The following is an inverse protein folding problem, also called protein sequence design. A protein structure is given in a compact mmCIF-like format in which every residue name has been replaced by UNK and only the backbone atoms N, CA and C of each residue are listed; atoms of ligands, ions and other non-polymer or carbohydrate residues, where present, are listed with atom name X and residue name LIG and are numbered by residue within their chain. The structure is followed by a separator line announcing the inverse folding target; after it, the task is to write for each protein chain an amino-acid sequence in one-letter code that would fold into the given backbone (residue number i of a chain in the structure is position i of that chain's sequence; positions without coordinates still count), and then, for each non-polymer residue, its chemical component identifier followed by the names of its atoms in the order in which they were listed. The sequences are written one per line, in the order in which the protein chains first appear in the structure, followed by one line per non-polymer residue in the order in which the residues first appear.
data_IF_307809484918
#
_entry.id   IF_307809484918
#
_cell.length_a   1.000
_cell.length_b   1.000
_cell.length_c   1.000
_cell.angle_alpha   90.00
_cell.angle_beta   90.00
_cell.angle_gamma   90.00
#
_symmetry.space_group_name_H-M   'P 1'
#
loop_
_entity.id
_entity.type
_entity.pdbx_description
1 polymer ?
#
# COMPACT_ATOMS: atom_id res chain seq x y z
N UNK A 1 -22.72 -3.19 4.09
CA UNK A 1 -22.53 -2.03 3.76
C UNK A 1 -21.15 -1.88 2.89
N UNK A 2 -21.61 -1.77 1.49
CA UNK A 2 -20.10 -1.55 0.38
C UNK A 2 -19.24 -0.72 0.40
N UNK A 3 -18.21 -1.00 1.62
CA UNK A 3 -17.19 -0.95 1.30
C UNK A 3 -16.39 -0.08 0.49
N UNK A 4 -16.57 -0.83 -0.67
CA UNK A 4 -15.94 -0.52 -2.43
C UNK A 4 -16.83 0.63 -2.80
N UNK A 5 -17.85 0.52 -2.61
CA UNK A 5 -18.66 1.70 -3.19
C UNK A 5 -18.67 3.28 -2.43
N UNK A 6 -18.25 2.77 -1.61
CA UNK A 6 -17.85 4.50 -0.47
C UNK A 6 -16.12 4.77 -0.26
N UNK A 7 -15.50 3.85 -1.11
CA UNK A 7 -14.39 4.40 -0.70
C UNK A 7 -13.92 5.00 -3.03
N UNK A 8 -15.23 4.21 -3.87
CA UNK A 8 -14.79 4.62 -5.23
C UNK A 8 -16.07 6.20 -5.29
N UNK A 9 -16.55 6.38 -4.37
CA UNK A 9 -17.94 6.96 -4.79
C UNK A 9 -18.60 6.99 -5.86
N UNK A 10 -19.34 5.98 -5.70
CA UNK A 10 -20.20 5.01 -6.51
C UNK A 10 -19.72 4.92 -7.87
N UNK A 11 -18.42 4.89 -8.44
CA UNK A 11 -17.97 5.30 -9.96
C UNK A 11 -16.74 3.97 -9.93
N UNK A 12 -17.67 2.91 -9.61
CA UNK A 12 -17.39 1.26 -10.02
C UNK A 12 -16.94 0.89 -11.44
N UNK A 13 -17.13 1.82 -12.49
CA UNK A 13 -17.15 1.07 -13.93
C UNK A 13 -15.72 1.77 -13.94
N UNK A 14 -15.24 2.90 -13.33
CA UNK A 14 -13.53 3.32 -13.38
C UNK A 14 -12.51 2.39 -13.05
N UNK A 15 -12.96 1.44 -12.32
CA UNK A 15 -12.20 0.38 -11.54
C UNK A 15 -11.54 -0.32 -13.07
N UNK A 16 -12.56 -0.81 -13.81
CA UNK A 16 -12.28 -2.17 -14.59
C UNK A 16 -11.20 -1.56 -15.86
N UNK A 17 -10.88 -0.57 -16.56
CA UNK A 17 -10.09 0.11 -16.95
C UNK A 17 -8.18 -0.34 -16.35
N UNK A 18 -8.25 0.52 -15.28
CA UNK A 18 -6.68 0.24 -14.38
C UNK A 18 -6.89 -1.10 -14.46
N UNK A 19 -8.01 -2.28 -13.73
CA UNK A 19 -7.85 -3.36 -12.99
C UNK A 19 -7.80 -4.45 -14.90
N UNK A 20 -8.09 -3.97 -15.70
CA UNK A 20 -7.84 -4.66 -17.06
C UNK A 20 -6.39 -4.36 -17.32
N UNK A 21 -6.01 -3.02 -17.30
CA UNK A 21 -4.52 -2.62 -18.02
C UNK A 21 -3.67 -3.67 -16.98
N UNK A 22 -3.70 -3.58 -15.26
CA UNK A 22 -3.09 -4.52 -14.57
C UNK A 22 -2.87 -5.50 -15.24
N UNK A 23 -3.93 -6.26 -15.44
CA UNK A 23 -4.15 -8.20 -15.79
C UNK A 23 -3.17 -8.12 -16.73
N UNK A 24 -3.35 -7.36 -17.92
CA UNK A 24 -2.48 -7.15 -19.29
C UNK A 24 -1.05 -7.11 -18.77
N UNK A 25 -0.77 -6.16 -17.97
CA UNK A 25 0.32 -5.84 -17.67
C UNK A 25 0.86 -6.74 -17.12
N UNK A 26 0.67 -7.65 -16.34
CA UNK A 26 1.12 -8.41 -15.59
C UNK A 26 1.18 -10.34 -16.30
N UNK A 27 -0.03 -10.26 -16.93
CA UNK A 27 0.28 -11.30 -18.17
C UNK A 27 1.36 -11.55 -19.24
N UNK A 28 1.46 -10.07 -19.56
CA UNK A 28 2.53 -9.77 -20.48
C UNK A 28 4.00 -9.75 -19.68
N UNK A 29 4.09 -9.29 -18.52
CA UNK A 29 5.62 -9.80 -17.87
C UNK A 29 5.69 -11.44 -17.48
N UNK A 30 4.77 -12.63 -18.21
CA UNK A 30 4.89 -13.98 -17.72
C UNK A 30 5.97 -14.58 -18.81
N UNK A 31 5.53 -13.58 -19.84
CA UNK A 31 6.48 -13.08 -21.53
C UNK A 31 8.22 -13.55 -20.90
N UNK A 32 8.63 -13.00 -20.01
CA UNK A 32 10.28 -13.09 -19.80
C UNK A 32 10.51 -14.07 -19.13
N UNK A 33 10.02 -14.35 -18.18
CA UNK A 33 10.09 -15.60 -17.42
C UNK A 33 9.89 -17.01 -18.59
N UNK A 34 8.65 -17.21 -19.48
CA UNK A 34 9.08 -18.25 -20.49
C UNK A 34 10.04 -18.21 -20.95
N UNK A 35 10.67 -17.44 -21.45
CA UNK A 35 11.94 -16.96 -22.02
C UNK A 35 13.02 -17.49 -21.50
N UNK A 36 13.25 -16.48 -20.47
CA UNK A 36 14.30 -17.00 -19.37
C UNK A 36 14.75 -18.69 -19.50
N UNK A 37 13.64 -19.52 -18.76
CA UNK A 37 13.07 -21.23 -18.83
C UNK A 37 13.85 -21.52 -20.12
N UNK A 38 13.25 -21.05 -21.31
CA UNK A 38 13.52 -21.38 -22.94
C UNK A 38 14.70 -21.59 -23.18
N UNK A 39 15.72 -20.21 -22.69
CA UNK A 39 17.59 -20.40 -22.70
C UNK A 39 18.04 -20.72 -21.84
N UNK A 40 17.45 -20.86 -20.50
CA UNK A 40 18.14 -22.01 -19.47
C UNK A 40 18.30 -23.25 -20.07
N UNK A 41 17.06 -23.73 -20.76
CA UNK A 41 16.92 -25.07 -21.55
C UNK A 41 18.00 -25.47 -22.67
N UNK A 42 18.43 -24.22 -22.89
CA UNK A 42 19.30 -23.90 -24.87
C UNK A 42 20.72 -24.87 -23.96
N UNK A 43 20.65 -23.82 -22.85
CA UNK A 43 21.89 -23.95 -22.44
C UNK A 43 22.40 -25.07 -21.35
N UNK A 44 21.72 -25.28 -20.79
CA UNK A 44 21.18 -27.09 -20.24
C UNK A 44 21.58 -28.09 -21.03
N UNK A 45 20.57 -27.90 -22.49
CA UNK A 45 20.69 -29.25 -23.46
C UNK A 45 22.28 -28.79 -24.17
N UNK A 46 22.80 -28.15 -24.08
CA UNK A 46 24.18 -27.72 -24.98
C UNK A 46 25.31 -28.82 -23.83
N UNK A 47 25.01 -28.71 -22.37
CA UNK A 47 25.79 -29.26 -21.44
C UNK A 47 25.63 -30.23 -20.81
N UNK A 48 24.68 -31.05 -21.58
CA UNK A 48 23.99 -32.40 -21.14
C UNK A 48 24.66 -33.84 -21.42
N UNK A 49 26.13 -33.18 -21.78
CA UNK A 49 26.60 -34.06 -22.44
C UNK A 49 26.36 -35.35 -24.34
N UNK A 50 25.71 -34.57 -24.42
CA UNK A 50 24.89 -34.84 -25.94
C UNK A 50 25.23 -34.96 -27.32
N UNK A 51 26.80 -33.66 -27.10
CA UNK A 51 27.15 -33.35 -28.20
C UNK A 51 26.36 -32.31 -29.08
N UNK A 52 25.12 -31.87 -28.45
CA UNK A 52 24.67 -30.98 -29.95
C UNK A 52 25.15 -29.33 -29.86
N UNK A 53 25.93 -28.96 -30.79
CA UNK A 53 26.04 -27.36 -30.75
C UNK A 53 25.32 -26.17 -30.24
N UNK A 54 26.18 -25.21 -29.47
CA UNK A 54 25.60 -24.69 -29.26
C UNK A 54 24.33 -23.57 -29.79
N UNK A 55 23.41 -23.34 -30.03
CA UNK A 55 22.67 -23.33 -31.13
C UNK A 55 22.25 -21.72 -31.21
N UNK A 56 23.58 -20.91 -31.24
CA UNK A 56 24.23 -19.75 -30.88
C UNK A 56 22.98 -18.64 -31.78
N UNK A 57 22.54 -18.52 -33.01
CA UNK A 57 21.42 -18.07 -33.54
C UNK A 57 19.78 -18.19 -33.21
N UNK A 58 19.47 -19.37 -32.15
CA UNK A 58 18.26 -19.26 -31.76
C UNK A 58 18.45 -18.06 -29.88
N UNK A 59 18.91 -18.49 -29.28
CA UNK A 59 19.89 -17.11 -28.24
C UNK A 59 19.84 -15.88 -28.42
N UNK A 60 20.21 -15.37 -29.88
CA UNK A 60 20.58 -14.09 -30.32
C UNK A 60 18.63 -13.37 -30.64
N UNK A 61 18.00 -14.62 -31.05
CA UNK A 61 16.81 -14.66 -31.71
C UNK A 61 16.08 -13.92 -29.95
N UNK A 62 15.73 -15.17 -29.27
CA UNK A 62 15.32 -15.00 -27.57
C UNK A 62 15.68 -13.30 -26.93
N UNK A 63 17.34 -13.40 -27.31
CA UNK A 63 17.82 -11.44 -26.43
C UNK A 63 17.47 -10.69 -27.59
N UNK A 64 17.08 -10.66 -28.37
CA UNK A 64 16.34 -9.75 -29.31
C UNK A 64 14.79 -9.70 -29.19
N UNK A 65 14.25 -10.63 -28.96
CA UNK A 65 12.60 -10.97 -28.69
C UNK A 65 12.45 -10.34 -26.87
N UNK A 66 13.70 -10.27 -26.18
CA UNK A 66 13.48 -9.88 -24.78
C UNK A 66 13.66 -8.46 -24.82
N UNK A 67 14.60 -7.94 -25.68
CA UNK A 67 14.93 -6.40 -25.84
C UNK A 67 13.59 -5.94 -26.32
N UNK A 68 13.30 -5.98 -27.45
CA UNK A 68 11.96 -5.95 -27.84
C UNK A 68 10.91 -5.35 -27.02
N UNK A 69 10.43 -7.26 -26.26
CA UNK A 69 9.27 -7.06 -25.06
C UNK A 69 9.98 -5.79 -23.95
N UNK A 70 10.89 -5.94 -23.80
CA UNK A 70 11.53 -4.80 -22.78
C UNK A 70 10.98 -3.21 -22.97
N UNK A 71 11.11 -2.99 -24.53
CA UNK A 71 10.87 -1.93 -25.36
C UNK A 71 9.40 -1.70 -24.82
N UNK A 72 8.55 -2.04 -25.66
CA UNK A 72 7.17 -2.46 -25.98
C UNK A 72 6.56 -2.46 -24.21
N UNK A 73 7.29 -2.85 -22.83
CA UNK A 73 6.55 -2.81 -21.67
C UNK A 73 7.10 -1.55 -21.20
N UNK A 74 8.05 -0.81 -21.50
CA UNK A 74 8.43 -0.21 -21.41
C UNK A 74 7.53 1.21 -21.57
N UNK A 75 7.04 0.85 -22.70
CA UNK A 75 6.14 2.13 -23.46
C UNK A 75 4.88 2.21 -22.75
N UNK A 76 4.16 0.79 -22.65
CA UNK A 76 2.93 0.54 -22.33
C UNK A 76 2.39 0.75 -20.54
N UNK A 77 3.79 1.08 -20.02
CA UNK A 77 3.92 1.49 -18.16
C UNK A 77 3.78 2.87 -18.79
N UNK A 78 4.58 3.24 -19.75
CA UNK A 78 4.86 4.83 -19.45
C UNK A 78 3.09 5.63 -20.14
N UNK A 79 2.10 4.63 -20.80
CA UNK A 79 1.21 4.92 -21.25
C UNK A 79 -0.15 4.53 -19.97
N UNK A 80 0.18 3.48 -19.35
CA UNK A 80 -0.78 3.64 -18.20
C UNK A 80 -0.56 3.97 -17.15
N UNK A 81 0.44 4.54 -16.48
CA UNK A 81 0.62 5.60 -15.95
C UNK A 81 0.36 6.89 -16.51
N UNK A 82 0.53 7.74 -17.42
CA UNK A 82 -0.56 8.54 -17.38
C UNK A 82 -1.98 8.40 -17.42
N UNK A 83 -2.35 7.51 -17.80
CA UNK A 83 -3.69 7.08 -17.91
C UNK A 83 -4.42 6.79 -16.72
N UNK A 84 -3.73 6.20 -15.57
CA UNK A 84 -4.11 6.22 -14.13
C UNK A 84 -4.00 7.67 -13.61
N UNK A 85 -3.32 8.69 -13.72
CA UNK A 85 -2.44 9.41 -13.26
C UNK A 85 -3.66 10.74 -13.42
N UNK A 86 -3.99 10.47 -14.72
CA UNK A 86 -4.50 11.75 -14.69
C UNK A 86 -6.10 12.00 -14.46
N UNK A 87 -6.73 10.49 -14.73
CA UNK A 87 -8.32 10.65 -14.07
C UNK A 87 -8.11 10.29 -12.71
N UNK A 88 -7.23 10.01 -11.91
CA UNK A 88 -7.01 10.47 -10.18
C UNK A 88 -6.75 12.07 -9.83
N UNK A 89 -5.99 12.54 -11.30
CA UNK A 89 -5.89 14.12 -10.54
C UNK A 89 -7.03 14.60 -10.78
N UNK A 90 -7.55 14.74 -11.93
CA UNK A 90 -9.20 15.47 -12.17
C UNK A 90 -9.98 14.96 -11.22
N UNK A 91 -9.85 13.48 -10.73
CA UNK A 91 -11.22 13.23 -9.73
C UNK A 91 -10.53 13.78 -8.50
N UNK A 92 -9.70 14.36 -7.62
CA UNK A 92 -8.70 15.03 -6.68
C UNK A 92 -9.69 16.69 -6.81
N UNK A 93 -9.18 17.13 -8.28
CA UNK A 93 -9.22 18.59 -8.35
C UNK A 93 -11.23 18.95 -8.40
N UNK A 94 -12.16 17.99 -9.38
CA UNK A 94 -13.35 17.75 -8.76
C UNK A 94 -13.65 17.45 -7.79
N UNK A 95 -13.56 16.97 -6.48
CA UNK A 95 -13.62 16.63 -5.49
C UNK A 95 -13.14 18.00 -4.65
N UNK A 96 -12.42 18.71 -4.55
CA UNK A 96 -12.25 19.90 -3.98
C UNK A 96 -12.42 21.08 -4.54
N UNK A 97 -13.40 21.22 -5.78
CA UNK A 97 -14.37 22.05 -6.10
C UNK A 97 -15.77 21.51 -5.64
N UNK A 98 -16.24 20.39 -5.60
CA UNK A 98 -17.20 20.24 -5.17
C UNK A 98 -17.76 20.20 -3.48
N UNK A 99 -16.54 20.36 -2.72
CA UNK A 99 -16.38 20.22 -1.41
C UNK A 99 -16.25 21.89 -0.72
N UNK A 100 -15.43 22.90 -1.78
CA UNK A 100 -15.56 24.15 -1.29
C UNK A 100 -16.86 24.45 -1.77
N UNK A 101 -17.71 24.32 -2.93
CA UNK A 101 -19.26 24.48 -2.65
C UNK A 101 -19.82 24.35 -2.00
N UNK A 102 -20.15 22.98 -1.46
CA UNK A 102 -20.54 22.56 -0.46
C UNK A 102 -20.46 23.66 0.77
N UNK A 103 -19.04 23.67 1.50
CA UNK A 103 -18.54 24.96 2.57
C UNK A 103 -19.14 26.62 2.12
N UNK A 104 -19.41 26.56 0.85
CA UNK A 104 -19.59 28.07 0.40
C UNK A 104 -21.53 28.00 0.90
N UNK A 105 -22.30 26.94 0.86
CA UNK A 105 -23.29 26.65 1.15
C UNK A 105 -23.72 26.86 2.96
N UNK A 106 -22.96 26.36 3.66
CA UNK A 106 -23.01 26.38 5.22
C UNK A 106 -23.34 27.46 5.77
N UNK A 107 -23.93 27.56 7.05
CA UNK A 107 -24.07 28.69 7.54
C UNK A 107 -23.58 28.91 8.12
N UNK A 108 -23.00 30.25 8.27
CA UNK A 108 -21.77 31.07 9.06
C UNK A 108 -21.82 30.40 10.96
N UNK A 109 -23.81 30.35 11.38
CA UNK A 109 -23.39 29.81 12.66
C UNK A 109 -22.92 28.51 12.79
N UNK A 110 -22.28 27.87 11.82
CA UNK A 110 -21.70 26.64 11.80
C UNK A 110 -20.28 26.77 11.44
N UNK A 111 -19.83 27.60 10.55
CA UNK A 111 -18.31 28.41 10.51
C UNK A 111 -18.08 28.92 12.00
N UNK A 112 -18.33 29.54 12.10
CA UNK A 112 -17.90 30.41 13.53
C UNK A 112 -17.78 29.34 14.43
N UNK A 113 -18.62 28.15 15.01
CA UNK A 113 -17.84 27.41 15.98
C UNK A 113 -16.92 26.04 15.51
N UNK A 114 -16.39 25.99 14.47
CA UNK A 114 -14.99 25.52 13.96
C UNK A 114 -13.95 26.17 13.52
N UNK A 115 -12.92 25.91 14.22
CA UNK A 115 -11.51 26.72 13.57
C UNK A 115 -11.50 26.57 12.44
N UNK A 116 -11.20 28.15 11.80
CA UNK A 116 -10.89 27.67 10.24
C UNK A 116 -9.54 26.72 10.10
N UNK A 117 -8.29 26.85 10.45
CA UNK A 117 -7.35 26.00 10.47
C UNK A 117 -7.65 24.57 10.67
N UNK A 118 -8.44 23.98 11.18
CA UNK A 118 -9.25 22.38 10.85
C UNK A 118 -10.10 22.59 9.47
N UNK A 119 -10.64 23.55 9.72
CA UNK A 119 -11.66 23.29 8.25
C UNK A 119 -10.33 23.10 7.21
N UNK A 120 -9.63 23.69 7.09
CA UNK A 120 -8.65 23.97 6.06
C UNK A 120 -7.77 23.00 6.10
N UNK A 121 -7.52 22.48 6.93
CA UNK A 121 -6.54 20.97 7.29
C UNK A 121 -7.24 19.89 6.49
N UNK A 122 -8.61 20.02 7.02
CA UNK A 122 -9.36 19.37 6.41
C UNK A 122 -10.03 18.88 5.13
N UNK A 123 -9.85 19.84 4.45
CA UNK A 123 -9.62 20.04 3.22
C UNK A 123 -8.77 19.93 2.15
N UNK A 124 -7.93 19.85 2.86
CA UNK A 124 -6.02 19.92 2.09
C UNK A 124 -5.35 18.64 2.73
N UNK A 125 -5.88 18.43 3.97
CA UNK A 125 -5.21 16.60 4.37
C UNK A 125 -6.28 15.50 4.31
N UNK A 126 -7.53 15.91 4.04
CA UNK A 126 -8.48 14.40 4.02
C UNK A 126 -8.80 13.92 2.21
N UNK A 127 -8.62 15.42 2.00
CA UNK A 127 -8.31 14.98 0.09
C UNK A 127 -6.89 14.49 -0.38
N UNK A 128 -6.05 14.82 0.29
CA UNK A 128 -4.99 14.16 -0.15
C UNK A 128 -4.74 13.01 0.01
N UNK A 129 -5.43 12.62 1.24
CA UNK A 129 -5.60 11.06 1.46
C UNK A 129 -6.82 10.30 0.80
N UNK A 130 -7.42 10.69 0.56
CA UNK A 130 -8.48 10.48 -0.61
C UNK A 130 -8.35 10.01 -1.98
N UNK A 131 -6.93 11.33 -2.36
CA UNK A 131 -6.96 11.24 -3.51
C UNK A 131 -5.45 9.66 -3.88
N UNK A 132 -4.76 9.98 -2.81
CA UNK A 132 -3.31 9.13 -2.77
C UNK A 132 -4.43 7.33 -2.44
N UNK A 133 -5.34 7.23 -1.67
CA UNK A 133 -6.50 6.11 -1.52
C UNK A 133 -6.78 5.64 -2.97
N UNK A 134 -7.06 6.67 -3.41
CA UNK A 134 -7.96 6.20 -5.06
C UNK A 134 -6.84 5.89 -6.17
N UNK A 135 -6.22 6.43 -6.20
CA UNK A 135 -4.31 7.05 -7.21
C UNK A 135 -3.25 5.84 -6.86
N UNK A 136 -3.12 5.16 -5.30
CA UNK A 136 -2.29 4.57 -5.72
C UNK A 136 -2.87 3.26 -4.79
N UNK A 137 -3.50 3.49 -3.43
CA UNK A 137 -4.03 2.36 -2.65
C UNK A 137 -4.59 1.26 -3.26
N UNK A 138 -6.03 1.74 -4.08
CA UNK A 138 -7.34 1.22 -4.74
C UNK A 138 -6.45 0.09 -5.76
N UNK A 139 -5.55 0.99 -6.66
CA UNK A 139 -4.87 -0.25 -7.82
C UNK A 139 -3.98 -1.19 -7.41
N UNK A 140 -3.27 -0.65 -6.38
CA UNK A 140 -2.61 -1.81 -5.59
C UNK A 140 -3.29 -3.16 -5.36
N UNK A 141 -4.07 -2.34 -4.44
CA UNK A 141 -4.99 -3.71 -3.74
C UNK A 141 -5.71 -4.64 -4.81
N UNK A 142 -6.40 -3.86 -5.47
CA UNK A 142 -6.44 -4.45 -7.18
C UNK A 142 -6.10 -5.52 -7.70
N UNK A 143 -4.40 -5.08 -7.81
CA UNK A 143 -3.44 -5.95 -8.66
C UNK A 143 -3.53 -7.26 -7.32
N UNK A 144 -3.16 -6.79 -6.19
CA UNK A 144 -2.62 -7.83 -5.67
C UNK A 144 -3.79 -8.76 -4.95
N UNK A 145 -5.10 -8.73 -5.19
CA UNK A 145 -6.17 -9.71 -5.09
C UNK A 145 -6.04 -10.49 -6.36
N UNK A 146 -6.40 -9.74 -7.44
CA UNK A 146 -6.55 -10.12 -8.95
C UNK A 146 -5.75 -11.02 -9.23
N UNK A 147 -3.92 -10.90 -9.47
CA UNK A 147 -3.06 -11.48 -9.57
C UNK A 147 -2.84 -12.92 -8.93
N UNK A 148 -2.77 -13.22 -7.20
CA UNK A 148 -2.86 -14.72 -6.88
C UNK A 148 -4.02 -15.42 -7.45
N UNK A 149 -4.81 -15.00 -7.73
CA UNK A 149 -6.30 -15.89 -7.86
C UNK A 149 -6.25 -16.25 -9.34
N UNK A 150 -5.67 -15.20 -10.14
CA UNK A 150 -5.49 -15.57 -11.74
C UNK A 150 -4.76 -16.61 -12.08
N UNK A 151 -3.21 -16.53 -11.27
CA UNK A 151 -1.95 -17.89 -11.32
C UNK A 151 -2.83 -18.42 -10.70
N UNK A 152 -3.87 -18.74 -9.40
CA UNK A 152 -4.01 -20.40 -8.78
C UNK A 152 -4.95 -20.68 -9.67
N UNK A 153 -5.84 -19.89 -10.72
CA UNK A 153 -6.82 -20.32 -11.96
C UNK A 153 -6.13 -21.55 -12.91
N UNK A 154 -5.22 -20.34 -12.91
CA UNK A 154 -4.49 -21.03 -14.35
C UNK A 154 -3.69 -22.56 -13.80
N UNK A 155 -2.62 -22.39 -12.70
CA UNK A 155 -2.25 -23.46 -12.10
C UNK A 155 -2.97 -24.23 -12.02
N UNK A 156 -4.19 -24.09 -11.65
CA UNK A 156 -5.24 -25.35 -11.36
C UNK A 156 -6.00 -26.55 -12.92
N UNK A 157 -5.83 -25.29 -13.44
CA UNK A 157 -5.98 -25.92 -15.28
C UNK A 157 -5.11 -26.59 -15.32
N UNK A 158 -3.63 -26.48 -15.30
CA UNK A 158 -2.52 -27.00 -15.65
C UNK A 158 -2.15 -28.39 -14.58
N UNK A 159 -2.32 -28.51 -13.14
CA UNK A 159 -2.26 -29.28 -12.56
C UNK A 159 -2.56 -29.45 -11.60
N UNK A 160 -3.48 -29.54 -10.73
CA UNK A 160 -4.17 -29.13 -9.64
C UNK A 160 -3.79 -29.65 -8.41
N UNK A 161 -3.01 -30.46 -8.13
CA UNK A 161 -1.94 -31.20 -6.88
C UNK A 161 -0.94 -30.07 -7.00
N UNK A 162 -0.28 -29.29 -7.85
CA UNK A 162 0.80 -28.50 -7.79
C UNK A 162 0.01 -27.09 -7.01
N UNK A 163 -1.09 -26.92 -7.94
CA UNK A 163 -1.91 -25.76 -7.17
C UNK A 163 -1.81 -25.80 -5.93
N UNK A 164 -2.37 -26.49 -5.49
CA UNK A 164 -2.92 -26.68 -4.08
C UNK A 164 -1.52 -26.98 -3.10
N UNK A 165 -0.57 -27.78 -3.57
CA UNK A 165 0.98 -27.63 -3.09
C UNK A 165 1.58 -26.17 -2.76
N UNK A 166 1.19 -25.16 -3.54
CA UNK A 166 2.08 -23.69 -3.61
C UNK A 166 1.08 -22.73 -3.07
N UNK A 167 -0.41 -22.58 -3.00
CA UNK A 167 -1.04 -22.25 -2.52
C UNK A 167 -1.96 -22.56 -0.66
N UNK A 168 -1.01 -23.85 -0.62
CA UNK A 168 -1.14 -24.45 0.40
C UNK A 168 -1.05 -23.32 1.93
N UNK A 169 0.56 -22.60 1.49
CA UNK A 169 0.59 -21.56 2.66
C UNK A 169 0.12 -20.30 2.62
N UNK A 170 -0.88 -20.02 1.80
CA UNK A 170 -1.70 -18.86 1.24
C UNK A 170 -2.85 -18.95 2.66
N UNK A 171 -3.44 -19.97 2.91
CA UNK A 171 -4.66 -19.58 3.68
C UNK A 171 -4.37 -19.70 4.99
N UNK A 172 -2.68 -20.09 5.73
CA UNK A 172 -1.54 -20.05 6.90
C UNK A 172 -1.68 -18.55 7.02
N UNK A 173 -0.80 -17.73 6.02
CA UNK A 173 -0.49 -16.63 5.85
C UNK A 173 -1.78 -15.62 6.38
N UNK A 174 -2.80 -15.75 5.32
CA UNK A 174 -3.94 -15.02 5.59
C UNK A 174 -4.35 -15.06 7.65
N UNK A 175 -4.76 -16.21 8.11
CA UNK A 175 -4.60 -16.38 9.47
C UNK A 175 -3.35 -15.69 10.27
N UNK A 176 -2.44 -15.87 9.88
CA UNK A 176 -1.68 -14.74 10.85
C UNK A 176 -1.32 -13.25 10.58
N UNK A 177 -2.09 -12.76 9.18
CA UNK A 177 -2.10 -11.75 8.92
C UNK A 177 -3.58 -11.20 9.43
N UNK A 178 -4.46 -11.74 9.91
CA UNK A 178 -5.98 -11.69 10.61
C UNK A 178 -5.71 -11.29 12.22
N UNK A 179 -4.64 -12.36 12.28
CA UNK A 179 -4.26 -11.70 14.18
C UNK A 179 -3.18 -10.97 14.57
N UNK A 180 -2.51 -10.83 13.37
CA UNK A 180 -1.77 -9.64 13.46
C UNK A 180 -2.30 -7.99 13.23
N UNK A 181 -3.40 -8.16 12.79
CA UNK A 181 -4.34 -7.16 12.41
C UNK A 181 -5.18 -7.11 13.77
N UNK A 182 -6.12 -7.79 13.96
CA UNK A 182 -6.69 -7.69 15.18
C UNK A 182 -5.75 -7.21 16.56
N UNK A 183 -4.31 -8.16 16.46
CA UNK A 183 -3.16 -7.63 17.65
C UNK A 183 -2.65 -5.94 17.50
N UNK A 184 -3.06 -5.61 16.32
CA UNK A 184 -2.56 -4.29 15.88
C UNK A 184 -3.55 -3.49 16.59
N UNK A 185 -4.62 -3.65 16.27
CA UNK A 185 -5.66 -2.69 16.02
C UNK A 185 -6.21 -2.64 17.74
N UNK A 186 -5.64 -3.45 18.49
CA UNK A 186 -6.07 -3.79 20.14
C UNK A 186 -4.86 -2.75 21.02
N UNK A 187 -3.71 -2.70 20.30
CA UNK A 187 -2.43 -1.98 20.92
C UNK A 187 -2.24 -0.45 20.46
N UNK A 188 -3.12 -0.22 18.89
CA UNK A 188 -3.12 0.75 18.55
C UNK A 188 -4.10 2.10 19.36
N UNK A 189 -5.21 1.45 20.17
CA UNK A 189 -5.69 2.72 20.89
C UNK A 189 -4.99 2.67 22.24
N UNK A 190 -4.15 2.21 22.63
CA UNK A 190 -2.96 2.75 24.04
C UNK A 190 -2.11 3.71 23.38
N UNK A 191 -1.54 3.42 21.80
CA UNK A 191 -0.47 4.33 21.15
C UNK A 191 -0.84 5.07 20.78
N UNK A 192 -2.41 5.56 20.50
CA UNK A 192 -3.04 6.71 20.00
C UNK A 192 -3.13 7.73 20.85
N UNK A 193 -3.94 6.81 22.37
CA UNK A 193 -4.14 7.48 23.51
C UNK A 193 -2.91 8.54 24.32
N UNK A 194 -1.77 7.32 24.00
CA UNK A 194 -0.47 7.54 24.44
C UNK A 194 0.05 9.07 24.19
N UNK A 195 -0.55 9.42 22.62
CA UNK A 195 0.14 10.02 21.52
C UNK A 195 -0.13 11.31 21.88
N UNK A 196 -1.79 11.15 21.69
CA UNK A 196 -2.63 11.97 22.62
C UNK A 196 -1.88 12.89 23.70
N UNK A 197 -1.76 12.28 24.44
CA UNK A 197 -1.89 12.90 26.69
C UNK A 197 -0.45 13.81 25.97
N UNK A 198 0.41 12.96 25.27
CA UNK A 198 1.63 13.24 24.80
C UNK A 198 1.98 14.49 24.08
N UNK A 199 1.19 14.80 23.55
CA UNK A 199 0.81 16.19 22.73
C UNK A 199 0.18 17.45 23.24
N UNK A 200 -0.71 17.08 23.88
CA UNK A 200 -1.73 18.37 25.01
C UNK A 200 -0.53 18.23 26.16
N UNK A 201 0.42 17.51 26.90
CA UNK A 201 1.20 18.06 27.88
C UNK A 201 2.34 19.06 27.10
N UNK A 202 2.85 18.88 26.09
CA UNK A 202 3.67 19.68 24.78
C UNK A 202 3.22 21.09 24.64
N UNK A 203 1.93 20.90 24.48
CA UNK A 203 0.70 22.31 24.18
C UNK A 203 0.74 22.99 25.43
N UNK A 204 0.84 22.20 26.99
CA UNK A 204 0.70 22.88 28.11
C UNK A 204 1.32 23.59 28.49
N UNK A 205 2.92 22.97 28.66
CA UNK A 205 4.21 23.25 28.74
C UNK A 205 4.48 24.52 27.65
N UNK A 206 4.16 24.39 26.63
CA UNK A 206 4.65 25.83 25.60
C UNK A 206 3.74 27.02 25.86
N UNK A 207 2.58 26.51 26.00
CA UNK A 207 1.61 28.02 26.90
C UNK A 207 1.74 28.44 27.91
N UNK A 208 2.76 27.77 29.22
CA UNK A 208 2.95 27.67 30.61
C UNK A 208 4.68 28.23 30.59
N UNK A 209 5.16 28.28 29.73
CA UNK A 209 6.84 28.25 29.90
C UNK A 209 7.52 29.17 30.42
N UNK A 210 6.45 30.59 29.84
CA UNK A 210 7.02 32.29 30.73
C UNK A 210 6.36 32.04 32.07
N UNK A 211 5.63 31.46 32.56
CA UNK A 211 5.34 31.43 34.24
C UNK A 211 5.95 30.51 35.10
N UNK A 212 5.98 29.24 34.16
CA UNK A 212 7.37 28.38 34.81
C UNK A 212 8.11 28.78 34.78
N UNK A 213 9.05 29.99 34.36
CA UNK A 213 10.33 30.25 33.85
C UNK A 213 9.97 31.89 35.50
N UNK A 214 8.96 32.10 35.44
CA UNK A 214 8.60 33.04 36.40
C UNK A 214 8.50 33.01 37.33
N UNK A 215 8.45 31.70 38.00
CA UNK A 215 8.44 30.77 39.20
C UNK A 215 8.99 30.26 39.81
N UNK A 216 10.25 29.85 39.00
CA UNK A 216 11.12 29.08 38.75
C UNK A 216 10.88 27.20 39.10
N UNK A 217 9.86 26.99 38.36
CA UNK A 217 8.85 25.92 38.38
C UNK A 217 9.48 24.74 37.41
N UNK A 218 10.64 25.14 36.94
CA UNK A 218 11.16 24.31 35.42
C UNK A 218 11.14 22.74 35.89
N UNK A 219 11.50 22.50 36.79
CA UNK A 219 11.62 20.62 37.07
C UNK A 219 10.58 19.74 37.36
N UNK A 220 9.44 20.15 38.40
CA UNK A 220 8.32 19.57 38.63
C UNK A 220 6.92 19.31 36.92
N UNK A 221 7.06 20.25 36.62
CA UNK A 221 6.09 20.45 35.43
C UNK A 221 6.76 19.48 34.33
N UNK A 222 8.45 19.23 34.13
CA UNK A 222 9.00 18.72 33.07
C UNK A 222 8.83 17.16 33.59
N UNK A 223 8.91 16.75 34.42
CA UNK A 223 9.14 15.55 34.66
C UNK A 223 7.67 14.80 34.12
N UNK A 224 5.64 15.75 34.52
CA UNK A 224 5.14 14.98 33.77
C UNK A 224 4.81 15.11 32.23
N UNK A 225 5.52 15.88 31.72
CA UNK A 225 5.89 16.35 30.24
C UNK A 225 6.85 15.09 29.92
N UNK A 226 7.83 14.35 31.01
CA UNK A 226 9.18 13.56 30.48
C UNK A 226 8.52 12.29 30.65
N UNK A 227 7.60 11.98 31.14
CA UNK A 227 7.16 10.69 31.68
C UNK A 227 5.73 10.70 30.67
N UNK A 228 4.96 11.52 30.06
CA UNK A 228 4.06 11.39 28.81
C UNK A 228 4.90 10.77 27.75
N UNK A 229 5.68 11.24 27.55
CA UNK A 229 6.53 10.82 26.33
C UNK A 229 7.55 9.58 26.55
N UNK A 230 7.80 9.20 28.00
CA UNK A 230 8.61 8.12 28.11
C UNK A 230 7.28 7.33 28.34
N UNK A 231 6.24 6.99 28.45
CA UNK A 231 4.55 6.29 28.04
C UNK A 231 4.30 6.22 26.97
N UNK A 232 4.48 7.13 25.81
CA UNK A 232 4.44 7.05 24.38
C UNK A 232 5.64 6.20 23.43
N UNK A 233 7.25 6.50 24.00
CA UNK A 233 7.65 5.63 23.86
C UNK A 233 7.87 4.43 24.12
N UNK A 234 7.14 3.81 25.34
CA UNK A 234 6.78 1.98 26.02
C UNK A 234 5.73 2.03 24.83
N UNK A 235 4.61 2.77 24.50
CA UNK A 235 3.51 2.41 24.07
C UNK A 235 4.22 1.77 22.53
N UNK A 236 4.92 2.82 21.68
CA UNK A 236 5.64 2.78 20.21
C UNK A 236 6.50 1.47 20.71
N UNK A 237 7.54 1.35 21.59
CA UNK A 237 7.97 -0.15 21.23
C UNK A 237 7.57 -1.33 21.52
N UNK A 238 6.38 -1.37 22.47
CA UNK A 238 5.45 -2.48 22.79
C UNK A 238 5.42 -2.82 21.02
N UNK A 239 4.42 -1.95 20.18
CA UNK A 239 3.69 -2.28 19.01
C UNK A 239 5.03 -2.76 17.95
N UNK A 240 5.73 -2.04 17.64
CA UNK A 240 6.82 -2.59 17.23
C UNK A 240 7.50 -3.91 17.24
N UNK A 241 7.61 -4.10 18.73
CA UNK A 241 8.27 -5.64 19.35
C UNK A 241 7.03 -7.11 18.77
N UNK A 242 6.00 -6.19 19.18
CA UNK A 242 4.59 -7.29 18.98
C UNK A 242 4.61 -7.38 17.42
N UNK A 243 4.48 -6.62 16.96
CA UNK A 243 3.91 -7.02 14.99
C UNK A 243 5.29 -6.92 14.37
N UNK A 244 6.21 -6.74 15.00
CA UNK A 244 7.55 -6.15 13.39
C UNK A 244 7.71 -8.84 12.88
N UNK A 245 7.80 -9.04 14.07
CA UNK A 245 7.76 -10.60 13.95
C UNK A 245 6.80 -11.46 13.42
N UNK A 246 5.41 -10.72 13.64
CA UNK A 246 4.30 -11.63 12.76
C UNK A 246 4.46 -10.69 11.23
N UNK A 247 4.79 -9.66 10.88
CA UNK A 247 4.81 -9.07 9.62
C UNK A 247 6.01 -9.88 8.93
N UNK A 248 7.48 -10.16 9.74
CA UNK A 248 7.71 -10.95 8.55
C UNK A 248 8.03 -12.11 8.81
N UNK A 249 6.53 -12.37 9.73
CA UNK A 249 6.38 -14.14 9.54
C UNK A 249 5.56 -14.44 8.81
N UNK A 250 4.80 -13.26 8.23
CA UNK A 250 4.19 -13.11 7.14
C UNK A 250 4.51 -13.00 5.50
N UNK A 251 5.77 -12.51 5.91
CA UNK A 251 6.61 -12.10 4.54
C UNK A 251 6.94 -13.87 4.56
N UNK A 252 7.25 -14.35 5.07
CA UNK A 252 8.27 -15.32 4.91
C UNK A 252 7.47 -16.33 4.48
N UNK A 253 6.07 -16.55 5.11
CA UNK A 253 5.11 -17.82 4.22
C UNK A 253 4.55 -17.41 2.79
N UNK A 254 4.65 -16.18 3.07
CA UNK A 254 3.89 -15.80 1.57
C UNK A 254 5.11 -16.06 0.97
N UNK A 255 6.27 -16.31 0.87
CA UNK A 255 7.36 -16.54 -0.49
C UNK A 255 7.94 -17.73 -0.05
N UNK A 256 7.20 -18.65 1.03
CA UNK A 256 8.09 -20.07 0.74
C UNK A 256 6.90 -20.72 0.34
N UNK A 257 5.85 -20.40 -0.37
CA UNK A 257 4.56 -21.51 -1.20
C UNK A 257 4.45 -20.56 -2.28
#
# INVERSE_FOLDING_TARGET
MNAIRNITIGHTERLYKPVGYTMLANLVNIVPFCLSIEAIRIIFSAFDGSGQPLDTTRLWWIFGIMAAYMLVMALAERASYRANFRGAYEMSASGRLSLAEHLRKLSLGFLSKRDPGDLSSMLVTDFMMAETGISHHLPQLMGAIVMPVLAFASLVWIDWRMAVSMFAALPLALLVLWASTKAQRKLSGRQIQAKINAGNRLEEYLQGIRVMKAYNLIGDRFVRLRDAFAELRRACIRQEALLGPFVLLNITLVRAG
#
